data_IF_410519433248
#
_entry.id   IF_410519433248
#
_cell.length_a   1.000
_cell.length_b   1.000
_cell.length_c   1.000
_cell.angle_alpha   90.00
_cell.angle_beta   90.00
_cell.angle_gamma   90.00
#
_symmetry.space_group_name_H-M   'P 1'
#
loop_
_entity.id
_entity.type
_entity.pdbx_description
1 polymer ?
#
# COMPACT_ATOMS: atom_id res chain seq x y z
N UNK A 1 -10.17 -3.72 -10.86
CA UNK A 1 -11.63 -2.91 -10.28
C UNK A 1 -11.74 -3.60 -9.23
N UNK A 2 -12.52 -3.17 -8.03
CA UNK A 2 -12.99 -3.92 -6.91
C UNK A 2 -14.58 -2.92 -6.34
N UNK A 3 -15.53 -2.89 -6.44
CA UNK A 3 -16.66 -2.83 -5.99
C UNK A 3 -17.26 -3.93 -4.54
N UNK A 4 -17.13 -3.61 -3.50
CA UNK A 4 -17.02 -4.49 -2.50
C UNK A 4 -18.20 -3.35 -1.31
N UNK A 5 -19.65 -4.12 -1.12
CA UNK A 5 -20.31 -3.21 0.44
C UNK A 5 -20.50 -4.43 0.82
N UNK A 6 -19.81 -4.90 1.97
CA UNK A 6 -20.27 -6.35 2.55
C UNK A 6 -20.91 -6.00 3.60
N UNK A 7 -21.17 -4.88 4.23
CA UNK A 7 -22.18 -4.70 5.50
C UNK A 7 -23.48 -3.82 4.85
N UNK A 8 -23.89 -4.16 4.02
CA UNK A 8 -25.00 -3.18 3.22
C UNK A 8 -26.10 -4.13 4.04
N UNK A 9 -27.49 -3.73 4.86
CA UNK A 9 -28.02 -2.23 4.25
C UNK A 9 -27.48 -1.22 5.43
N UNK A 10 -26.30 -1.44 5.92
CA UNK A 10 -26.10 -0.82 7.36
C UNK A 10 -25.27 0.69 6.78
N UNK A 11 -25.86 1.74 7.13
CA UNK A 11 -25.61 3.11 6.56
C UNK A 11 -24.27 3.39 7.01
N UNK A 12 -24.15 4.95 6.48
CA UNK A 12 -22.62 5.24 7.02
C UNK A 12 -21.15 4.83 7.24
N UNK A 13 -21.43 3.44 6.70
CA UNK A 13 -20.13 2.42 6.82
C UNK A 13 -18.80 2.65 5.86
N UNK A 14 -17.79 2.59 6.30
CA UNK A 14 -16.22 2.51 5.09
C UNK A 14 -15.77 1.85 4.52
N UNK A 15 -16.60 0.65 4.95
CA UNK A 15 -16.48 -0.71 4.50
C UNK A 15 -16.84 -0.92 2.82
N UNK A 16 -17.73 -0.25 2.79
CA UNK A 16 -18.48 0.13 1.19
C UNK A 16 -17.40 1.01 0.55
N UNK A 17 -16.64 0.37 -0.44
CA UNK A 17 -15.75 1.13 -1.39
C UNK A 17 -15.37 0.29 -3.00
N UNK A 18 -14.80 1.11 -3.59
CA UNK A 18 -14.27 0.88 -4.76
C UNK A 18 -13.23 1.69 -5.29
N UNK A 19 -12.36 0.97 -5.58
CA UNK A 19 -10.96 1.06 -6.13
C UNK A 19 -10.45 0.45 -7.58
N UNK A 20 -10.10 1.56 -8.52
CA UNK A 20 -10.02 1.15 -9.65
C UNK A 20 -8.73 1.75 -10.13
N UNK A 21 -7.82 1.20 -10.45
CA UNK A 21 -6.34 1.31 -11.14
C UNK A 21 -6.16 1.03 -12.63
N UNK A 22 -5.78 2.10 -12.99
CA UNK A 22 -5.01 1.54 -14.54
C UNK A 22 -3.82 1.74 -14.64
N UNK A 23 -3.45 1.00 -15.20
CA UNK A 23 -1.63 0.43 -15.53
C UNK A 23 -1.83 -0.04 -16.76
N UNK A 24 -0.57 0.67 -16.97
CA UNK A 24 -0.09 0.73 -18.54
C UNK A 24 1.68 0.08 -18.02
N UNK A 25 2.23 -0.70 -18.88
CA UNK A 25 3.96 -1.06 -19.19
C UNK A 25 4.62 -0.34 -18.58
N UNK A 26 5.80 -0.80 -18.38
CA UNK A 26 6.65 0.15 -17.93
C UNK A 26 7.55 1.12 -19.20
N UNK A 27 7.03 0.38 -20.23
CA UNK A 27 7.99 1.14 -21.45
C UNK A 27 6.43 2.19 -22.52
N UNK A 28 4.99 1.99 -22.12
CA UNK A 28 4.46 2.23 -22.63
C UNK A 28 4.15 3.85 -22.51
N UNK A 29 4.14 4.63 -23.41
CA UNK A 29 4.23 6.33 -23.50
C UNK A 29 2.74 6.97 -22.93
N UNK A 30 2.30 6.52 -21.77
CA UNK A 30 1.30 7.51 -21.24
C UNK A 30 1.19 9.30 -21.30
N UNK A 31 2.19 9.85 -21.73
CA UNK A 31 2.87 10.68 -21.99
C UNK A 31 2.77 12.20 -20.18
N UNK A 32 2.40 10.93 -19.50
CA UNK A 32 2.59 11.58 -17.97
C UNK A 32 3.57 10.27 -17.33
N UNK A 33 3.85 11.42 -15.85
CA UNK A 33 4.83 10.62 -14.88
C UNK A 33 3.58 9.37 -14.60
N UNK A 34 3.69 8.23 -13.83
CA UNK A 34 2.66 7.60 -13.30
C UNK A 34 2.88 7.84 -11.73
N UNK A 35 1.76 7.68 -11.27
CA UNK A 35 1.43 8.21 -10.02
C UNK A 35 2.33 7.09 -9.01
N UNK A 36 2.74 6.20 -9.57
CA UNK A 36 3.20 5.05 -9.02
C UNK A 36 4.05 3.73 -9.36
N UNK A 37 5.46 3.32 -9.45
CA UNK A 37 5.32 1.97 -10.23
C UNK A 37 5.50 0.89 -9.04
N UNK A 38 4.34 -0.32 -9.28
CA UNK A 38 3.38 -1.34 -8.73
C UNK A 38 4.29 -2.61 -8.79
N UNK A 39 5.12 -3.03 -8.49
CA UNK A 39 6.18 -4.61 -8.08
C UNK A 39 5.05 -5.52 -8.76
N UNK A 40 5.60 -6.53 -9.06
CA UNK A 40 4.90 -8.14 -9.17
C UNK A 40 3.96 -8.48 -7.65
N UNK A 41 3.19 -8.70 -7.63
CA UNK A 41 2.80 -9.09 -6.01
C UNK A 41 3.01 -10.54 -5.74
N UNK A 42 3.96 -10.77 -4.99
CA UNK A 42 4.14 -11.84 -4.78
C UNK A 42 3.25 -12.68 -3.36
N UNK A 43 3.10 -14.31 -3.47
CA UNK A 43 2.33 -14.67 -2.91
C UNK A 43 3.44 -16.25 -2.41
N UNK A 44 2.86 -16.63 -1.14
CA UNK A 44 3.68 -17.84 -0.66
C UNK A 44 2.54 -18.37 0.20
N UNK A 45 2.46 -19.71 0.06
CA UNK A 45 1.82 -20.76 1.21
C UNK A 45 2.55 -21.16 2.32
N UNK A 46 2.11 -21.08 3.72
CA UNK A 46 3.13 -22.05 5.29
C UNK A 46 3.11 -22.81 4.33
N UNK A 47 2.44 -23.83 3.99
CA UNK A 47 2.62 -25.32 3.36
C UNK A 47 3.70 -25.79 2.98
N UNK A 48 4.27 -24.26 1.81
CA UNK A 48 5.72 -24.77 1.08
C UNK A 48 6.57 -25.03 1.93
N UNK A 49 6.39 -24.52 3.40
CA UNK A 49 7.70 -24.57 4.10
C UNK A 49 7.86 -25.45 5.39
N UNK A 50 8.93 -25.82 5.76
CA UNK A 50 8.91 -27.16 6.92
C UNK A 50 9.53 -25.98 8.49
N UNK A 51 8.50 -27.08 9.08
CA UNK A 51 8.62 -26.08 10.42
C UNK A 51 10.57 -26.43 10.78
N UNK A 52 10.77 -25.07 11.16
CA UNK A 52 12.15 -24.75 11.91
C UNK A 52 11.95 -24.09 13.30
N UNK A 53 13.32 -24.54 14.53
CA UNK A 53 13.11 -23.91 15.29
C UNK A 53 13.42 -22.30 15.39
N UNK A 54 12.48 -21.66 16.52
CA UNK A 54 12.44 -19.76 15.85
C UNK A 54 11.97 -19.37 14.70
N UNK A 55 11.48 -20.34 13.86
CA UNK A 55 10.79 -19.80 12.36
C UNK A 55 9.85 -20.67 12.61
N UNK A 56 8.51 -20.35 12.59
CA UNK A 56 7.10 -20.88 12.31
C UNK A 56 7.12 -21.07 10.45
N UNK A 57 6.69 -22.09 9.52
CA UNK A 57 6.06 -21.74 8.74
C UNK A 57 5.21 -20.61 7.99
N UNK A 58 4.64 -20.14 8.61
CA UNK A 58 4.23 -18.68 7.93
C UNK A 58 4.75 -17.41 8.11
N UNK A 59 5.60 -17.61 8.95
CA UNK A 59 6.60 -16.30 9.10
C UNK A 59 8.15 -17.01 7.74
N UNK A 60 8.30 -18.11 8.13
CA UNK A 60 9.28 -18.17 6.86
C UNK A 60 9.03 -17.81 5.05
N UNK A 61 7.21 -17.90 5.31
CA UNK A 61 6.32 -17.73 4.09
C UNK A 61 6.24 -16.00 3.76
N UNK A 62 6.09 -15.60 4.84
CA UNK A 62 6.24 -13.89 4.78
C UNK A 62 7.16 -13.25 4.86
N UNK A 63 8.91 -14.11 5.03
CA UNK A 63 9.91 -13.62 4.25
C UNK A 63 10.04 -13.47 3.39
N UNK A 64 10.07 -14.97 2.78
CA UNK A 64 9.87 -14.85 1.46
C UNK A 64 9.14 -14.26 0.05
N UNK A 65 7.92 -13.89 0.89
CA UNK A 65 6.68 -12.87 -0.12
C UNK A 65 7.59 -11.66 -0.05
N UNK A 66 7.97 -11.05 1.12
CA UNK A 66 7.90 -9.58 1.48
C UNK A 66 9.40 -9.39 0.55
N UNK A 67 10.77 -10.40 -0.04
CA UNK A 67 11.92 -10.74 -0.33
C UNK A 67 11.70 -10.33 -1.51
N UNK A 68 10.43 -11.38 -2.08
CA UNK A 68 9.89 -11.15 -3.72
C UNK A 68 9.59 -10.37 -3.99
N UNK A 69 8.29 -9.85 -3.20
CA UNK A 69 7.90 -8.28 -3.24
C UNK A 69 8.64 -7.28 -3.61
N UNK A 70 9.79 -6.94 -2.83
CA UNK A 70 11.21 -5.96 -2.86
C UNK A 70 11.72 -6.13 -4.48
N UNK A 71 12.10 -7.60 -4.83
CA UNK A 71 13.01 -7.75 -5.91
C UNK A 71 12.46 -7.44 -6.70
N UNK A 72 10.82 -7.68 -6.93
CA UNK A 72 9.83 -7.59 -7.92
C UNK A 72 9.37 -6.26 -8.35
N UNK A 73 10.17 -5.08 -7.29
CA UNK A 73 9.90 -3.77 -7.33
C UNK A 73 10.97 -3.36 -7.82
N UNK A 74 12.41 -3.91 -7.97
CA UNK A 74 13.77 -3.60 -8.21
C UNK A 74 14.37 -2.82 -7.17
N UNK A 75 14.19 -2.75 -6.29
CA UNK A 75 14.32 -2.17 -4.65
C UNK A 75 14.71 -3.42 -3.86
N UNK A 76 15.74 -3.03 -2.36
CA UNK A 76 16.32 -3.63 -1.39
C UNK A 76 15.05 -3.45 -0.63
N UNK A 77 14.79 -4.40 0.29
CA UNK A 77 13.74 -4.37 1.34
C UNK A 77 13.35 -3.05 2.20
N UNK A 78 14.83 -2.91 2.55
CA UNK A 78 15.52 -1.94 3.07
C UNK A 78 15.00 -0.11 2.82
N UNK A 79 14.68 -0.21 1.54
CA UNK A 79 14.59 1.15 0.90
C UNK A 79 13.18 1.17 1.46
N UNK A 80 12.20 0.23 2.30
CA UNK A 80 11.02 0.55 2.47
C UNK A 80 10.45 1.00 3.85
N UNK A 81 9.85 2.24 3.33
CA UNK A 81 9.99 3.13 4.97
C UNK A 81 8.54 3.44 4.97
N UNK A 82 7.77 2.67 4.55
CA UNK A 82 5.94 2.52 5.29
C UNK A 82 5.56 1.16 4.59
N UNK A 83 4.28 0.74 5.68
CA UNK A 83 4.05 -0.59 5.17
C UNK A 83 2.26 -0.07 5.52
N UNK A 84 1.44 -0.81 4.65
CA UNK A 84 0.26 -0.89 4.53
C UNK A 84 -0.46 -2.69 4.61
N UNK A 85 -1.51 -2.50 5.53
CA UNK A 85 -1.83 -4.20 6.00
C UNK A 85 -3.22 -4.09 6.42
N UNK A 86 -3.94 -5.08 6.29
CA UNK A 86 -5.16 -5.62 6.67
C UNK A 86 -5.37 -6.09 8.34
N UNK A 87 -4.96 -6.25 8.88
CA UNK A 87 -4.49 -7.33 9.97
C UNK A 87 -6.27 -7.40 10.66
N UNK A 88 -6.85 -6.54 10.55
CA UNK A 88 -8.01 -5.98 11.46
C UNK A 88 -8.00 -5.34 12.57
N UNK A 89 -8.85 -5.48 13.33
CA UNK A 89 -8.93 -4.57 14.72
C UNK A 89 -9.40 -5.45 15.84
N UNK A 90 -8.90 -5.06 17.13
CA UNK A 90 -9.31 -5.84 18.61
C UNK A 90 -10.18 -7.01 18.18
N UNK A 91 -9.56 -8.46 17.72
CA UNK A 91 -9.61 -9.70 18.34
C UNK A 91 -8.39 -10.32 17.87
N UNK A 92 -8.55 -11.52 18.52
CA UNK A 92 -6.96 -12.49 18.92
C UNK A 92 -6.62 -12.74 16.84
N UNK A 93 -7.43 -13.26 16.33
CA UNK A 93 -7.12 -13.61 14.70
C UNK A 93 -6.57 -11.99 14.72
N UNK A 94 -6.55 -10.91 14.61
CA UNK A 94 -6.00 -9.88 13.77
C UNK A 94 -4.69 -9.49 14.90
N UNK A 95 -4.65 -9.59 16.10
CA UNK A 95 -3.25 -10.12 16.73
C UNK A 95 -2.54 -10.67 16.34
N UNK A 96 -2.88 -12.28 16.42
CA UNK A 96 -1.89 -13.09 15.25
C UNK A 96 -1.69 -12.90 13.88
N UNK A 97 -1.96 -12.31 13.44
CA UNK A 97 -2.05 -11.84 12.12
C UNK A 97 -0.94 -10.85 12.29
N UNK A 98 -0.50 -9.45 13.13
CA UNK A 98 -0.17 -8.59 13.33
C UNK A 98 1.49 -9.57 13.40
N UNK A 99 1.04 -9.74 14.87
CA UNK A 99 2.69 -10.74 15.85
C UNK A 99 3.10 -11.15 14.62
N UNK A 100 2.53 -11.72 14.00
CA UNK A 100 3.45 -13.04 12.97
C UNK A 100 3.97 -12.12 11.34
N UNK A 101 3.24 -10.91 11.23
CA UNK A 101 3.83 -9.97 10.24
C UNK A 101 5.06 -9.13 10.57
N UNK A 102 5.00 -9.02 11.80
CA UNK A 102 5.97 -8.18 13.14
C UNK A 102 7.17 -9.06 12.92
N UNK A 103 7.02 -10.29 13.44
CA UNK A 103 8.25 -11.02 13.58
C UNK A 103 9.14 -11.15 12.35
N UNK A 104 7.99 -11.18 11.44
CA UNK A 104 8.59 -11.83 9.38
C UNK A 104 9.81 -10.69 9.36
N UNK A 105 9.25 -9.25 9.65
CA UNK A 105 9.90 -8.09 9.27
C UNK A 105 10.71 -7.77 10.19
N UNK A 106 10.85 -7.93 11.78
CA UNK A 106 12.01 -7.60 12.56
C UNK A 106 13.15 -7.81 12.31
N UNK A 107 13.62 -9.45 11.61
CA UNK A 107 15.03 -9.21 10.93
C UNK A 107 15.22 -8.61 9.82
N UNK A 108 14.57 -8.66 8.47
CA UNK A 108 14.94 -7.47 7.60
C UNK A 108 14.89 -6.04 8.21
N UNK A 109 14.18 -5.61 8.35
CA UNK A 109 13.80 -4.49 9.06
C UNK A 109 13.94 -3.87 10.60
N UNK A 110 15.26 -3.88 11.31
CA UNK A 110 15.51 -3.95 12.43
C UNK A 110 15.21 -2.27 13.30
N UNK A 111 14.68 -1.65 12.89
CA UNK A 111 14.58 -0.58 13.03
C UNK A 111 12.92 0.06 12.42
N UNK A 112 12.62 -0.88 11.82
CA UNK A 112 10.98 -0.64 11.50
C UNK A 112 10.27 -0.50 12.18
N UNK A 113 9.05 0.95 13.38
CA UNK A 113 8.56 0.34 13.78
C UNK A 113 6.81 0.79 12.96
N UNK A 114 6.62 -0.57 13.05
CA UNK A 114 5.19 -1.10 12.35
C UNK A 114 3.71 -0.09 13.05
N UNK A 115 4.18 -0.01 14.28
CA UNK A 115 3.03 0.91 14.84
C UNK A 115 3.00 2.97 14.16
N UNK A 116 4.33 3.18 14.37
CA UNK A 116 4.73 4.63 13.61
C UNK A 116 4.92 4.45 12.12
N UNK A 117 5.16 3.53 11.82
CA UNK A 117 5.47 3.55 10.07
C UNK A 117 4.71 2.61 8.98
N UNK A 118 3.39 1.80 10.31
CA UNK A 118 2.17 1.35 9.43
C UNK A 118 1.08 1.73 9.74
N UNK A 119 -0.04 1.48 8.64
CA UNK A 119 -1.52 1.85 8.73
C UNK A 119 -2.04 0.31 8.74
N UNK A 120 -2.87 0.20 9.62
CA UNK A 120 -4.10 -0.67 9.46
C UNK A 120 -5.50 -0.16 8.80
N UNK A 121 -5.31 -0.52 7.60
CA UNK A 121 -6.55 -0.19 6.72
C UNK A 121 -8.00 -1.16 7.56
N UNK A 122 -8.05 -2.13 7.68
CA UNK A 122 -9.03 -2.51 7.93
C UNK A 122 -9.62 -2.23 9.73
N UNK A 123 -8.53 -2.07 10.36
CA UNK A 123 -8.86 -0.73 11.41
C UNK A 123 -9.89 0.39 11.37
N UNK A 124 -9.29 0.92 10.54
CA UNK A 124 -9.96 2.34 9.91
C UNK A 124 -11.50 2.09 9.55
N UNK A 125 -11.39 1.32 8.19
CA UNK A 125 -12.26 1.10 7.22
C UNK A 125 -13.10 -0.16 7.21
N UNK A 126 -12.81 -0.82 8.74
CA UNK A 126 -13.32 -2.37 8.44
C UNK A 126 -13.16 -3.26 7.24
N UNK A 127 -13.38 -4.52 6.95
CA UNK A 127 -13.30 -5.26 6.24
C UNK A 127 -14.01 -4.86 5.13
N UNK A 128 -13.30 -4.92 3.85
CA UNK A 128 -14.02 -4.46 2.40
C UNK A 128 -13.99 -5.29 1.52
N UNK A 129 -13.96 -6.79 1.98
CA UNK A 129 -14.57 -8.30 1.14
C UNK A 129 -13.08 -7.61 0.28
N UNK A 130 -13.35 -8.32 -0.82
CA UNK A 130 -12.55 -8.50 -2.25
C UNK A 130 -11.70 -7.51 -2.36
N UNK A 131 -12.31 -6.19 -1.99
CA UNK A 131 -11.92 -5.08 -1.93
C UNK A 131 -10.58 -4.25 -1.36
N UNK A 132 -10.77 -5.41 -0.15
CA UNK A 132 -9.61 -5.08 0.75
C UNK A 132 -7.78 -4.89 0.31
N UNK A 133 -7.60 -5.61 -0.60
CA UNK A 133 -6.30 -6.05 -1.42
C UNK A 133 -6.07 -4.77 -2.12
N UNK A 134 -6.89 -4.48 -2.94
CA UNK A 134 -6.99 -3.22 -3.93
C UNK A 134 -7.01 -1.71 -3.20
N UNK A 135 -7.79 -1.62 -2.49
CA UNK A 135 -7.82 -0.40 -1.74
C UNK A 135 -6.45 -0.16 -0.49
N UNK A 136 -6.14 -1.53 -0.12
CA UNK A 136 -4.54 -1.32 0.37
C UNK A 136 -3.46 -1.06 -0.84
N UNK A 137 -3.94 -0.47 -1.80
CA UNK A 137 -2.41 -0.95 -3.24
C UNK A 137 -3.05 0.66 -3.38
N UNK A 138 -4.43 1.07 -3.85
CA UNK A 138 -4.91 2.66 -3.51
C UNK A 138 -4.04 3.17 -3.07
N UNK A 139 -4.22 3.36 -1.34
CA UNK A 139 -3.42 4.09 -0.42
C UNK A 139 -2.08 3.93 -0.10
N UNK A 140 -1.21 2.90 -0.83
CA UNK A 140 0.04 3.09 -1.32
C UNK A 140 0.25 3.75 -2.23
N UNK A 141 -0.20 3.58 -3.21
CA UNK A 141 0.52 4.62 -4.70
C UNK A 141 -0.03 6.05 -3.76
N UNK A 142 -1.04 6.15 -3.29
CA UNK A 142 -1.21 7.75 -2.57
C UNK A 142 -0.29 8.16 -1.79
N UNK A 143 0.59 7.05 -0.62
CA UNK A 143 1.55 7.44 0.07
C UNK A 143 2.72 7.96 -0.36
N UNK A 144 3.15 6.92 -1.52
CA UNK A 144 4.34 6.57 -1.84
C UNK A 144 4.57 8.15 -2.96
N UNK A 145 3.81 8.46 -3.38
CA UNK A 145 3.37 9.37 -4.63
C UNK A 145 3.63 10.82 -4.10
N UNK A 146 3.28 11.06 -2.49
CA UNK A 146 2.73 12.16 -1.65
C UNK A 146 4.13 11.89 -0.45
N UNK A 147 5.23 11.31 -0.26
CA UNK A 147 6.16 10.90 0.86
C UNK A 147 7.38 10.94 0.27
N UNK A 148 7.52 10.30 -1.37
CA UNK A 148 8.47 9.67 -1.89
C UNK A 148 8.92 8.45 -1.53
N UNK A 149 8.38 8.01 -0.91
CA UNK A 149 8.46 6.73 0.11
C UNK A 149 8.45 5.33 -0.72
N UNK A 150 9.13 4.10 -0.68
CA UNK A 150 8.68 2.59 -1.27
C UNK A 150 7.74 2.15 0.03
N UNK A 151 6.25 1.78 0.00
CA UNK A 151 5.57 1.20 0.68
C UNK A 151 5.28 -0.20 0.66
N UNK A 152 5.57 -1.06 1.22
CA UNK A 152 5.20 -2.33 1.40
C UNK A 152 3.36 -2.63 1.81
N UNK A 153 2.94 -3.13 1.24
CA UNK A 153 1.31 -3.50 0.75
C UNK A 153 1.15 -5.09 1.53
N UNK A 154 0.77 -5.51 2.83
CA UNK A 154 0.95 -6.67 3.04
C UNK A 154 -0.48 -7.32 3.24
N UNK A 155 -1.36 -8.44 2.85
CA UNK A 155 -2.36 -9.13 2.95
C UNK A 155 -2.31 -9.86 3.74
N UNK A 156 -2.73 -9.99 4.64
CA UNK A 156 -3.00 -10.88 5.71
C UNK A 156 -4.03 -11.46 6.18
N UNK A 157 -5.03 -11.25 5.51
CA UNK A 157 -6.41 -11.90 5.99
C UNK A 157 -6.27 -13.33 5.84
N UNK A 158 -5.77 -14.09 4.90
CA UNK A 158 -5.68 -15.41 4.39
C UNK A 158 -4.64 -16.04 5.38
N UNK A 159 -5.42 -16.76 6.54
CA UNK A 159 -4.28 -17.44 7.60
C UNK A 159 -3.09 -18.24 6.98
N UNK A 160 -2.70 -18.96 5.85
CA UNK A 160 -1.97 -19.57 5.61
C UNK A 160 -1.33 -19.48 4.52
N UNK A 161 -1.70 -17.93 3.80
CA UNK A 161 -0.70 -17.38 2.51
C UNK A 161 -0.48 -16.26 3.14
N UNK A 162 1.05 -15.78 2.90
CA UNK A 162 1.57 -14.52 2.80
C UNK A 162 1.75 -13.69 1.30
N UNK A 163 0.59 -12.85 1.46
CA UNK A 163 1.15 -11.85 -0.19
C UNK A 163 0.96 -10.63 0.51
N UNK A 164 2.42 -10.63 -0.75
CA UNK A 164 2.82 -8.83 -0.53
C UNK A 164 2.73 -8.03 -1.96
N UNK A 165 3.21 -7.17 -2.15
CA UNK A 165 3.55 -6.28 -2.82
C UNK A 165 4.53 -4.89 -2.37
N UNK A 166 5.03 -4.23 -3.02
CA UNK A 166 6.16 -3.17 -2.93
C UNK A 166 5.57 -2.13 -4.21
N UNK A 167 4.93 -0.81 -3.61
CA UNK A 167 4.52 0.30 -4.74
C UNK A 167 5.79 1.32 -4.16
N UNK A 168 6.45 1.98 -5.39
CA UNK A 168 7.69 3.02 -5.11
C UNK A 168 7.36 3.90 -5.97
N UNK A 169 8.02 5.37 -5.57
CA UNK A 169 7.24 6.38 -5.76
C UNK A 169 7.61 6.43 -7.36
N UNK A 170 7.22 7.36 -8.32
CA UNK A 170 7.35 7.91 -9.42
C UNK A 170 9.03 8.75 -9.33
N UNK A 171 9.32 8.77 -10.48
CA UNK A 171 10.96 9.37 -10.60
C UNK A 171 10.54 10.84 -10.16
N UNK A 172 9.32 11.71 -10.43
CA UNK A 172 8.89 12.73 -9.93
C UNK A 172 7.98 12.85 -9.27
N UNK A 173 8.21 12.52 -8.05
CA UNK A 173 7.07 12.31 -6.98
C UNK A 173 6.44 13.73 -6.51
N UNK A 174 4.96 14.07 -6.26
CA UNK A 174 4.86 15.49 -5.83
C UNK A 174 4.56 15.39 -4.24
N UNK A 175 6.31 15.45 -3.45
CA UNK A 175 6.16 15.75 -2.05
C UNK A 175 4.95 16.82 -1.61
N UNK A 176 4.24 16.50 -0.37
CA UNK A 176 3.08 17.39 -0.14
C UNK A 176 4.32 18.31 0.72
N UNK A 177 4.19 19.74 0.57
CA UNK A 177 4.43 21.22 1.63
C UNK A 177 3.30 21.54 1.88
N UNK A 178 3.92 21.37 3.33
CA UNK A 178 2.00 21.66 3.96
C UNK A 178 2.31 23.30 4.37
N UNK A 179 3.76 24.33 4.00
CA UNK A 179 3.47 25.37 3.52
C UNK A 179 2.80 26.15 2.62
N UNK A 180 2.14 25.20 1.18
CA UNK A 180 1.56 25.40 0.71
C UNK A 180 0.13 25.42 0.55
N UNK A 181 -0.34 26.63 -0.16
CA UNK A 181 -2.00 26.09 -0.46
C UNK A 181 -2.16 24.93 -1.75
N UNK A 182 -2.98 24.21 -1.29
CA UNK A 182 -3.71 23.01 -1.96
C UNK A 182 -4.64 23.58 -3.16
N UNK A 183 -4.54 23.35 -4.74
CA UNK A 183 -5.22 24.20 -5.12
C UNK A 183 -6.87 23.45 -4.87
N UNK A 184 -7.06 22.13 -4.84
CA UNK A 184 -8.16 21.74 -4.49
C UNK A 184 -8.58 21.61 -3.07
N UNK A 185 -8.27 22.49 -2.08
CA UNK A 185 -8.24 22.55 -0.78
C UNK A 185 -9.25 23.57 -0.27
N UNK A 186 -9.47 24.30 -1.43
CA UNK A 186 -10.73 25.60 -1.42
C UNK A 186 -11.80 25.58 -1.58
N UNK A 187 -12.66 24.28 -1.51
CA UNK A 187 -13.87 23.78 -1.20
C UNK A 187 -13.90 22.73 0.08
N UNK A 188 -14.71 22.97 0.68
CA UNK A 188 -15.57 22.07 2.35
C UNK A 188 -14.14 21.44 2.72
N UNK A 189 -13.29 21.65 2.93
CA UNK A 189 -12.27 20.85 3.85
C UNK A 189 -11.45 20.19 3.32
N UNK A 190 -11.67 19.75 1.98
CA UNK A 190 -12.01 18.64 1.06
C UNK A 190 -10.68 18.51 -0.16
N UNK A 191 -9.36 17.63 0.67
CA UNK A 191 -8.19 17.62 -0.17
C UNK A 191 -8.61 16.46 -1.79
N UNK A 192 -8.46 16.88 -2.58
CA UNK A 192 -8.77 15.69 -3.76
C UNK A 192 -7.18 15.25 -4.34
N UNK A 193 -6.23 14.50 -3.68
CA UNK A 193 -5.34 13.74 -4.33
C UNK A 193 -5.42 13.98 -6.11
N UNK A 194 -4.13 13.56 -6.21
CA UNK A 194 -4.42 13.70 -7.88
C UNK A 194 -5.02 12.23 -8.63
N UNK A 195 -5.76 12.14 -9.26
CA UNK A 195 -5.99 11.29 -10.01
C UNK A 195 -5.16 10.55 -11.29
N UNK A 196 -4.26 11.24 -11.97
CA UNK A 196 -3.82 11.34 -12.90
C UNK A 196 -2.69 11.39 -12.90
N UNK A 197 -1.28 11.25 -12.87
CA UNK A 197 0.20 11.70 -12.86
C UNK A 197 0.28 12.57 -13.88
N UNK A 198 1.27 13.54 -13.52
CA UNK A 198 1.80 14.77 -14.52
C UNK A 198 2.25 14.79 -15.44
N UNK A 199 1.40 15.66 -16.90
CA UNK A 199 2.23 15.42 -17.72
C UNK A 199 3.39 16.09 -18.06
N UNK A 200 4.38 15.24 -18.59
CA UNK A 200 5.91 15.36 -18.73
C UNK A 200 6.49 16.62 -19.62
N UNK A 201 5.46 17.26 -20.72
CA UNK A 201 5.82 18.45 -21.44
C UNK A 201 5.13 19.96 -20.55
N UNK A 202 4.67 19.85 -19.34
CA UNK A 202 3.68 20.77 -18.62
C UNK A 202 5.21 21.04 -17.77
N UNK A 203 5.70 22.44 -17.57
CA UNK A 203 6.80 22.95 -16.29
C UNK A 203 5.97 23.40 -15.50
N UNK A 204 5.65 21.99 -14.24
CA UNK A 204 4.75 22.66 -13.03
C UNK A 204 5.51 22.86 -12.21
N UNK A 205 6.31 23.47 -12.07
CA UNK A 205 7.04 24.78 -10.91
C UNK A 205 6.19 25.91 -11.13
N UNK A 206 5.42 26.35 -12.51
CA UNK A 206 4.64 27.62 -12.43
C UNK A 206 3.43 27.20 -11.68
N UNK A 207 2.87 26.32 -11.52
CA UNK A 207 1.49 25.40 -10.88
C UNK A 207 1.67 25.93 -9.51
N UNK A 208 0.40 25.94 -8.94
CA UNK A 208 -0.03 25.55 -7.78
C UNK A 208 0.22 24.04 -7.22
N UNK A 209 0.48 23.59 -5.99
CA UNK A 209 1.17 22.00 -5.49
C UNK A 209 -0.83 21.62 -5.92
N UNK A 210 -1.00 19.84 -5.88
CA UNK A 210 -1.47 19.90 -6.12
C UNK A 210 -2.89 20.25 -7.87
N UNK A 211 -2.39 20.82 -8.32
CA UNK A 211 -2.92 21.56 -9.82
C UNK A 211 -2.30 20.07 -10.59
N UNK A 212 -3.27 19.38 -11.22
CA UNK A 212 -3.35 18.63 -12.49
C UNK A 212 -4.39 18.73 -13.61
N UNK A 213 -3.84 18.83 -14.62
CA UNK A 213 -4.64 18.51 -15.54
C UNK A 213 -5.37 17.46 -16.12
#
# INVERSE_FOLDING_TARGET
MTWDAPEHPRDERMSENIAILILAGPTFDTEREPLAWIGRPATRNAKDFEVQAGQPRLVQAWRAAVDEAASNAGRPLTDVGYLIHDAGKASDAAGKRLTTLGQALGEPLPEFDILKQGFNNTALMGDTGAGTALTNVALAIAYAHHKGTPVLVAGTTEPDTAAAVVVTPPARARVFDPAKDWFRARGERNAYLPWWGLRRDVDWSRYRQGYSE
#
